data_IF_608170839279
#
_entry.id   IF_608170839279
#
_cell.length_a   1.000
_cell.length_b   1.000
_cell.length_c   1.000
_cell.angle_alpha   90.00
_cell.angle_beta   90.00
_cell.angle_gamma   90.00
#
_symmetry.space_group_name_H-M   'P 1'
#
loop_
_entity.id
_entity.type
_entity.pdbx_description
1 polymer ?
#
# COMPACT_ATOMS: atom_id res chain seq x y z
N UNK A 1 57.78 52.22 -4.68
CA UNK A 1 57.26 51.75 -5.99
C UNK A 1 57.32 50.12 -5.92
N UNK A 2 56.42 49.58 -6.14
CA UNK A 2 56.63 47.69 -6.54
C UNK A 2 57.24 46.79 -6.40
N UNK A 3 57.56 46.13 -5.49
CA UNK A 3 57.61 44.69 -6.05
C UNK A 3 57.82 43.61 -4.83
N UNK A 4 57.31 42.83 -4.77
CA UNK A 4 57.11 41.98 -4.19
C UNK A 4 58.44 40.25 -4.72
N UNK A 5 58.88 39.64 -3.80
CA UNK A 5 58.68 38.21 -3.91
C UNK A 5 59.78 37.66 -3.24
N UNK A 6 59.59 37.28 -2.02
CA UNK A 6 60.73 36.29 -1.32
C UNK A 6 60.27 34.97 -1.70
N UNK A 7 60.78 33.68 -2.40
CA UNK A 7 60.41 32.48 -2.82
C UNK A 7 61.40 31.60 -1.76
N UNK A 8 60.44 30.80 -1.18
CA UNK A 8 61.00 29.69 0.03
C UNK A 8 60.40 28.48 -0.20
N UNK A 9 60.52 27.30 -1.15
CA UNK A 9 60.14 25.95 -0.47
C UNK A 9 60.90 25.63 0.83
N UNK A 10 60.33 24.43 1.52
CA UNK A 10 60.08 22.74 1.01
C UNK A 10 59.52 22.40 2.56
N UNK A 11 58.36 20.84 1.96
CA UNK A 11 58.69 19.97 2.38
C UNK A 11 56.66 20.45 2.97
N UNK A 12 56.60 18.91 3.19
CA UNK A 12 56.49 17.70 3.33
C UNK A 12 55.38 16.78 2.43
N UNK A 13 55.89 15.92 1.98
CA UNK A 13 55.51 14.12 2.37
C UNK A 13 53.82 14.09 1.84
N UNK A 14 54.02 12.82 0.64
CA UNK A 14 52.91 12.28 0.67
C UNK A 14 52.36 11.59 1.72
N UNK A 15 50.61 11.50 1.43
CA UNK A 15 49.88 10.48 1.88
C UNK A 15 48.80 10.65 0.48
N UNK A 16 49.49 9.41 -0.14
CA UNK A 16 48.66 8.26 -1.14
C UNK A 16 47.46 7.53 0.20
N UNK A 17 46.80 7.88 -0.03
CA UNK A 17 45.40 7.31 0.46
C UNK A 17 45.04 7.01 -0.24
N UNK A 18 44.63 5.57 -1.23
CA UNK A 18 44.06 4.78 -1.87
C UNK A 18 42.53 4.94 -0.82
N UNK A 19 41.55 6.07 -1.53
CA UNK A 19 39.92 5.58 -1.39
C UNK A 19 39.51 5.14 -2.67
N UNK A 20 39.19 3.65 -2.99
CA UNK A 20 39.03 2.91 -3.79
C UNK A 20 37.42 3.38 -3.48
N UNK A 21 36.38 3.77 -4.50
CA UNK A 21 34.94 3.71 -4.42
C UNK A 21 33.99 4.24 -4.02
N UNK A 22 34.28 5.83 -3.49
CA UNK A 22 33.27 6.58 -3.82
C UNK A 22 32.33 6.71 -4.99
N UNK A 23 30.86 6.31 -4.14
CA UNK A 23 30.00 6.26 -5.67
C UNK A 23 29.47 7.78 -5.98
N UNK A 24 30.41 7.82 -7.37
CA UNK A 24 30.65 9.24 -8.18
C UNK A 24 29.16 9.43 -7.87
N UNK A 25 28.50 10.62 -7.64
CA UNK A 25 26.91 11.40 -8.21
C UNK A 25 26.60 10.77 -9.51
N UNK A 26 25.48 11.39 -9.40
CA UNK A 26 24.75 11.15 -11.23
C UNK A 26 25.65 12.01 -11.82
N UNK A 27 26.46 11.83 -12.87
CA UNK A 27 26.88 12.71 -14.01
C UNK A 27 26.27 13.55 -14.97
N UNK A 28 26.81 14.41 -15.21
CA UNK A 28 26.08 15.70 -16.53
C UNK A 28 25.53 14.83 -17.38
N UNK A 29 24.10 14.74 -17.84
CA UNK A 29 23.46 14.35 -19.20
C UNK A 29 23.61 14.85 -20.30
N UNK A 30 24.75 14.69 -21.53
CA UNK A 30 25.28 15.50 -22.39
C UNK A 30 24.22 14.79 -23.91
N UNK A 31 24.61 15.92 -24.79
CA UNK A 31 24.02 15.01 -26.20
C UNK A 31 25.65 14.27 -26.63
N UNK A 32 25.51 12.67 -27.06
CA UNK A 32 26.43 12.18 -27.36
C UNK A 32 26.51 10.41 -26.44
N UNK A 33 25.41 10.78 -25.27
CA UNK A 33 25.62 9.63 -24.35
C UNK A 33 24.56 8.68 -25.17
N UNK A 34 25.19 7.14 -24.92
CA UNK A 34 23.94 6.33 -25.49
C UNK A 34 22.91 6.49 -25.00
N UNK A 35 21.83 5.57 -25.17
CA UNK A 35 20.39 5.55 -24.56
C UNK A 35 20.87 4.33 -22.80
N UNK A 36 21.63 3.83 -22.99
CA UNK A 36 22.41 2.97 -21.74
C UNK A 36 22.89 4.01 -20.27
N UNK A 37 23.65 4.85 -21.06
CA UNK A 37 24.64 5.51 -20.56
C UNK A 37 23.38 6.76 -19.59
N UNK A 38 22.28 7.06 -20.80
CA UNK A 38 21.48 7.87 -20.14
C UNK A 38 20.41 7.46 -19.26
N UNK A 39 20.10 6.18 -19.08
CA UNK A 39 19.33 5.26 -18.24
C UNK A 39 20.11 4.72 -17.03
N UNK A 40 21.67 4.52 -17.07
CA UNK A 40 22.19 4.22 -15.76
C UNK A 40 22.26 5.91 -14.64
N UNK A 41 22.31 6.80 -15.46
CA UNK A 41 22.52 8.27 -15.01
C UNK A 41 21.18 8.65 -14.39
N UNK A 42 20.13 8.55 -15.79
CA UNK A 42 18.28 8.74 -14.76
C UNK A 42 18.34 7.97 -13.47
N UNK A 43 18.28 6.72 -13.67
CA UNK A 43 18.48 5.40 -12.79
C UNK A 43 19.41 6.23 -11.23
N UNK A 44 20.36 6.37 -11.41
CA UNK A 44 21.41 7.50 -10.33
C UNK A 44 20.76 8.39 -9.68
N UNK A 45 19.62 8.82 -9.85
CA UNK A 45 18.90 10.13 -9.82
C UNK A 45 17.76 9.81 -8.75
N UNK A 46 17.27 8.82 -9.17
CA UNK A 46 15.81 7.99 -8.64
C UNK A 46 16.39 7.18 -7.77
N UNK A 47 17.36 6.45 -7.37
CA UNK A 47 17.92 4.86 -6.52
C UNK A 47 17.59 5.08 -5.08
N UNK A 48 17.91 6.45 -4.62
CA UNK A 48 17.33 6.47 -3.27
C UNK A 48 16.17 7.80 -3.07
N UNK A 49 15.41 7.52 -3.77
CA UNK A 49 14.03 7.74 -3.53
C UNK A 49 13.33 6.90 -2.52
N UNK A 50 13.04 7.14 -1.37
CA UNK A 50 12.36 6.01 -0.38
C UNK A 50 10.85 6.59 0.49
N UNK A 51 10.56 8.65 0.26
CA UNK A 51 9.47 8.72 0.39
C UNK A 51 8.89 9.76 -1.26
N UNK A 52 8.00 9.14 -1.70
CA UNK A 52 7.30 10.02 -2.67
C UNK A 52 5.96 10.24 -2.68
N UNK A 53 5.65 11.85 -2.91
CA UNK A 53 4.52 12.16 -2.64
C UNK A 53 3.93 13.11 -3.87
N UNK A 54 2.79 12.64 -4.88
CA UNK A 54 2.54 13.38 -6.04
C UNK A 54 1.16 13.45 -6.21
N UNK A 55 0.66 14.30 -7.23
CA UNK A 55 -0.04 15.25 -7.68
C UNK A 55 -0.29 14.33 -9.54
N UNK A 56 -1.39 13.23 -9.88
CA UNK A 56 -1.11 12.58 -10.84
C UNK A 56 -2.41 12.70 -11.95
N UNK A 57 -2.30 12.99 -12.89
CA UNK A 57 -3.21 12.92 -14.18
C UNK A 57 -2.67 11.44 -15.00
N UNK A 58 -3.20 10.78 -14.53
CA UNK A 58 -3.99 9.09 -15.74
C UNK A 58 -4.91 8.92 -16.60
N UNK A 59 -4.13 8.61 -17.92
CA UNK A 59 -5.26 8.51 -19.05
C UNK A 59 -5.15 7.51 -19.62
N UNK A 60 -5.96 6.64 -19.32
CA UNK A 60 -6.06 4.92 -19.92
C UNK A 60 -7.08 5.49 -21.83
N UNK A 61 -5.93 4.64 -22.41
CA UNK A 61 -6.65 4.69 -23.86
C UNK A 61 -6.76 3.54 -24.22
N UNK A 62 -7.91 2.97 -24.79
CA UNK A 62 -8.47 1.82 -25.92
C UNK A 62 -8.29 1.86 -27.34
N UNK A 63 -8.00 1.92 -28.25
CA UNK A 63 -7.77 1.81 -29.83
C UNK A 63 -7.50 3.23 -29.93
N UNK A 64 -6.83 3.68 -29.16
CA UNK A 64 -6.81 5.26 -29.73
C UNK A 64 -7.50 5.97 -29.20
N UNK A 65 -8.61 6.21 -28.31
CA UNK A 65 -9.22 6.51 -27.49
C UNK A 65 -9.33 6.80 -26.52
N UNK A 66 -9.17 8.08 -25.53
CA UNK A 66 -9.53 8.22 -23.80
C UNK A 66 -10.50 7.93 -23.47
N UNK A 67 -10.30 6.78 -23.13
CA UNK A 67 -11.40 5.82 -21.89
C UNK A 67 -11.59 5.53 -20.87
N UNK A 68 -10.80 6.45 -20.43
CA UNK A 68 -10.74 7.12 -18.56
C UNK A 68 -9.86 8.09 -18.37
N UNK A 69 -9.93 9.08 -17.44
CA UNK A 69 -8.70 9.80 -16.74
C UNK A 69 -9.13 9.84 -15.35
N UNK A 70 -8.08 10.01 -14.72
CA UNK A 70 -8.04 9.62 -13.21
C UNK A 70 -7.06 10.92 -12.70
N UNK A 71 -7.33 11.36 -11.84
CA UNK A 71 -6.89 12.30 -10.81
C UNK A 71 -6.46 11.74 -9.93
N UNK A 72 -5.25 11.61 -9.60
CA UNK A 72 -4.63 10.27 -8.46
C UNK A 72 -4.29 11.50 -7.22
N UNK A 73 -4.03 11.31 -6.60
CA UNK A 73 -2.82 11.63 -5.53
C UNK A 73 -1.79 10.45 -4.93
N UNK A 74 -0.92 10.21 -4.54
CA UNK A 74 0.19 9.18 -4.53
C UNK A 74 0.79 9.64 -3.41
N UNK A 75 0.95 9.30 -2.12
CA UNK A 75 1.82 8.97 -1.30
C UNK A 75 2.41 7.44 -1.19
N UNK A 76 4.02 7.42 -0.95
CA UNK A 76 4.60 6.38 -1.22
C UNK A 76 5.89 6.31 -0.50
N UNK A 77 5.87 5.14 0.60
CA UNK A 77 6.90 4.83 1.21
C UNK A 77 7.86 3.62 0.79
N UNK A 78 8.97 3.15 0.75
CA UNK A 78 9.66 1.69 0.67
C UNK A 78 10.41 1.30 1.79
N UNK A 79 10.18 2.18 2.98
CA UNK A 79 11.06 1.24 4.12
C UNK A 79 10.05 1.67 5.44
N UNK A 80 9.03 1.15 6.14
CA UNK A 80 7.89 -0.24 5.13
C UNK A 80 7.32 0.42 3.91
N UNK A 81 7.29 -0.74 3.26
CA UNK A 81 6.60 -0.89 1.75
C UNK A 81 5.26 -0.41 2.17
N UNK A 82 4.96 0.89 1.56
CA UNK A 82 3.33 1.25 2.11
C UNK A 82 3.07 2.79 1.09
N UNK A 83 2.02 2.74 0.88
CA UNK A 83 1.44 3.58 0.16
C UNK A 83 -0.22 4.05 0.04
N UNK A 84 -0.63 4.99 -0.44
CA UNK A 84 -2.21 5.57 -0.60
C UNK A 84 -1.97 6.38 -1.50
N UNK A 85 -3.54 6.15 -2.04
CA UNK A 85 -4.27 6.32 -3.34
C UNK A 85 -5.38 7.29 -3.08
N UNK A 86 -5.41 8.38 -3.17
CA UNK A 86 -6.76 8.94 -3.05
C UNK A 86 -6.84 8.94 -4.78
N UNK A 87 -7.90 8.36 -5.04
CA UNK A 87 -8.46 8.30 -6.90
C UNK A 87 -9.62 8.99 -7.13
N UNK A 88 -9.83 10.26 -7.76
CA UNK A 88 -11.13 10.81 -8.62
C UNK A 88 -10.75 10.36 -10.18
N UNK A 89 -11.68 9.70 -10.43
CA UNK A 89 -11.63 9.08 -11.96
C UNK A 89 -12.87 10.67 -12.80
N UNK A 90 -12.89 10.21 -13.75
CA UNK A 90 -13.70 11.57 -14.71
C UNK A 90 -15.17 10.87 -14.80
N UNK A 91 -15.19 9.21 -14.86
CA UNK A 91 -16.29 8.56 -14.50
C UNK A 91 -16.78 7.96 -13.63
N UNK A 92 -17.37 7.64 -12.55
CA UNK A 92 -18.01 6.90 -11.64
C UNK A 92 -17.77 7.78 -10.36
N UNK A 93 -17.45 6.78 -9.06
CA UNK A 93 -17.25 7.94 -7.90
C UNK A 93 -16.09 7.71 -7.60
N UNK A 94 -15.22 8.47 -6.48
CA UNK A 94 -14.32 8.33 -6.28
C UNK A 94 -13.71 7.64 -5.24
N UNK A 95 -12.29 6.33 -5.44
CA UNK A 95 -12.19 6.02 -4.09
C UNK A 95 -11.21 5.81 -3.73
N UNK A 96 -9.83 5.60 -2.39
CA UNK A 96 -9.17 5.83 -1.75
C UNK A 96 -8.76 4.34 -1.27
N UNK A 97 -7.16 4.39 -1.60
CA UNK A 97 -6.76 2.50 -1.31
C UNK A 97 -5.60 3.47 -0.21
N UNK A 98 -5.28 2.23 0.74
CA UNK A 98 -4.85 2.48 1.83
C UNK A 98 -4.05 1.44 1.80
N UNK A 99 -2.58 1.45 2.00
CA UNK A 99 -1.54 -0.12 2.18
C UNK A 99 -0.46 0.47 3.27
N UNK A 100 -0.15 -0.57 4.31
CA UNK A 100 0.28 -0.14 5.52
C UNK A 100 1.57 -1.41 5.53
N UNK A 101 1.42 -1.36 4.03
CA UNK A 101 2.76 -2.56 4.09
C UNK A 101 2.16 -4.13 4.80
N UNK A 102 1.04 -4.13 5.62
CA UNK A 102 0.55 -5.45 5.72
C UNK A 102 -1.07 -6.14 4.75
N UNK A 103 -1.64 -4.78 4.90
CA UNK A 103 -3.14 -5.19 4.51
C UNK A 103 -3.30 -3.76 3.02
N UNK A 104 -4.26 -4.30 2.36
CA UNK A 104 -4.68 -2.91 1.67
C UNK A 104 -5.84 -2.87 1.83
N UNK A 105 -6.28 -1.45 2.35
CA UNK A 105 -7.62 -1.03 2.37
C UNK A 105 -8.32 -0.44 0.83
N UNK A 106 -9.38 -0.84 0.47
CA UNK A 106 -10.35 0.02 -0.59
C UNK A 106 -11.38 0.47 0.10
N UNK A 107 -11.61 2.04 -0.80
CA UNK A 107 -13.25 1.99 -0.27
C UNK A 107 -13.68 3.17 -1.36
N UNK A 108 -14.49 3.00 -1.66
CA UNK A 108 -15.34 3.54 -2.54
C UNK A 108 -16.09 4.59 -1.65
N UNK A 109 -16.04 5.94 -2.48
CA UNK A 109 -17.01 6.95 -1.33
C UNK A 109 -18.32 6.86 -1.70
N UNK A 110 -19.22 6.81 -0.28
CA UNK A 110 -20.53 6.63 0.37
C UNK A 110 -20.99 5.61 -0.11
N UNK A 111 -19.87 4.14 -0.37
CA UNK A 111 -20.19 3.01 0.00
C UNK A 111 -20.38 2.58 1.19
N UNK A 112 -21.36 1.60 1.75
CA UNK A 112 -22.06 1.47 3.23
C UNK A 112 -20.72 0.27 3.52
N UNK A 113 -19.83 -0.15 3.15
CA UNK A 113 -18.78 -1.23 3.05
C UNK A 113 -17.27 -0.67 2.49
N UNK A 114 -16.24 -1.29 3.48
CA UNK A 114 -14.74 -0.61 2.34
C UNK A 114 -14.14 -2.50 2.32
N UNK A 115 -13.77 -2.54 1.59
CA UNK A 115 -12.83 -3.98 1.35
C UNK A 115 -11.56 -3.78 2.03
N UNK A 116 -11.54 -4.93 2.99
CA UNK A 116 -9.90 -5.61 3.35
C UNK A 116 -9.49 -6.53 2.28
N UNK A 117 -8.03 -6.36 1.51
CA UNK A 117 -7.17 -7.16 1.12
C UNK A 117 -6.24 -7.69 1.66
N UNK A 118 -6.22 -8.98 1.33
CA UNK A 118 -5.72 -10.17 2.41
C UNK A 118 -3.87 -10.69 1.82
N UNK A 119 -3.87 -10.21 0.25
CA UNK A 119 -2.47 -10.85 -0.20
C UNK A 119 -2.57 -10.15 -1.41
N UNK A 120 -0.78 -9.28 -1.86
CA UNK A 120 -0.06 -8.64 -3.37
C UNK A 120 -1.25 -8.03 -3.75
N UNK A 121 -1.06 -6.95 -3.96
CA UNK A 121 -2.09 -5.52 -4.70
C UNK A 121 -2.22 -5.80 -5.79
N UNK A 122 -3.12 -6.48 -6.78
CA UNK A 122 -3.62 -7.27 -7.89
C UNK A 122 -3.88 -6.00 -8.73
N UNK A 123 -4.30 -4.66 -8.72
CA UNK A 123 -4.66 -3.70 -9.42
C UNK A 123 -4.05 -2.26 -9.61
N UNK A 124 -3.99 -2.09 -7.80
CA UNK A 124 -3.69 -0.60 -8.14
C UNK A 124 -1.90 -0.22 -7.96
N UNK A 125 -1.33 -1.31 -8.58
CA UNK A 125 0.01 -1.07 -8.88
C UNK A 125 0.50 0.37 -10.15
N UNK A 126 -0.71 -0.08 -11.05
CA UNK A 126 -0.67 0.87 -12.39
C UNK A 126 -0.35 2.13 -12.00
N UNK A 127 -0.96 2.61 -10.85
CA UNK A 127 -0.88 4.32 -10.52
C UNK A 127 0.16 4.63 -9.45
N UNK A 128 1.04 3.45 -9.11
CA UNK A 128 2.09 3.58 -8.40
C UNK A 128 3.53 3.65 -9.54
N UNK A 129 3.52 3.64 -10.74
CA UNK A 129 4.56 3.50 -11.57
C UNK A 129 5.46 5.01 -11.41
N UNK A 130 5.26 6.13 -10.57
CA UNK A 130 6.18 7.34 -10.98
C UNK A 130 6.23 7.50 -9.63
N UNK A 131 5.74 6.88 -8.52
CA UNK A 131 6.23 7.06 -6.78
C UNK A 131 7.17 5.99 -6.72
N UNK A 132 7.36 5.07 -5.44
CA UNK A 132 8.88 4.71 -4.99
C UNK A 132 9.11 3.39 -6.09
N UNK A 133 8.08 3.07 -6.62
CA UNK A 133 8.22 1.69 -8.18
C UNK A 133 9.04 2.30 -9.27
N UNK A 134 9.32 3.36 -9.85
CA UNK A 134 10.35 3.83 -10.90
C UNK A 134 11.38 3.71 -11.04
N UNK A 135 12.49 3.42 -9.94
CA UNK A 135 13.72 3.09 -9.98
C UNK A 135 14.05 1.46 -10.66
N UNK A 136 12.77 0.92 -9.64
CA UNK A 136 12.84 -0.73 -10.31
C UNK A 136 12.34 -1.11 -11.49
N UNK A 137 11.31 0.46 -12.10
CA UNK A 137 10.34 -0.44 -13.54
C UNK A 137 11.85 0.11 -14.49
N UNK A 138 12.45 1.10 -14.05
CA UNK A 138 13.35 1.88 -15.62
C UNK A 138 14.40 0.86 -14.43
N UNK A 139 15.29 0.16 -13.89
CA UNK A 139 16.13 -0.63 -14.06
C UNK A 139 15.92 -2.01 -14.79
N UNK A 140 14.74 -2.50 -14.86
CA UNK A 140 14.52 -3.90 -15.49
C UNK A 140 14.12 -3.48 -16.81
N UNK A 141 14.07 -2.06 -17.00
CA UNK A 141 13.60 -1.65 -18.82
C UNK A 141 14.72 -2.00 -19.73
N UNK A 142 14.38 -2.14 -21.03
CA UNK A 142 15.54 -1.97 -21.87
C UNK A 142 15.28 -0.45 -22.90
N UNK A 143 16.66 0.50 -22.63
CA UNK A 143 16.81 1.38 -23.44
C UNK A 143 17.07 1.26 -24.74
N UNK A 144 16.09 1.52 -25.85
CA UNK A 144 16.36 1.69 -26.81
C UNK A 144 16.96 3.06 -27.78
N UNK A 145 16.23 4.27 -27.25
CA UNK A 145 16.81 5.87 -28.34
C UNK A 145 16.42 6.55 -26.70
N UNK A 146 17.26 7.91 -27.08
CA UNK A 146 17.34 8.78 -26.17
C UNK A 146 17.15 10.15 -26.88
N UNK A 147 16.57 10.92 -26.71
CA UNK A 147 16.52 12.11 -26.83
C UNK A 147 16.99 13.05 -25.97
N UNK A 148 18.00 13.86 -25.80
CA UNK A 148 18.74 14.83 -24.84
C UNK A 148 18.37 16.19 -24.63
N UNK A 149 17.47 16.98 -23.84
CA UNK A 149 17.34 18.54 -24.83
C UNK A 149 17.97 19.31 -23.03
N UNK A 150 18.16 20.77 -23.01
CA UNK A 150 18.67 21.49 -22.45
C UNK A 150 18.27 21.37 -20.66
N UNK A 151 16.82 20.57 -20.52
CA UNK A 151 16.25 20.41 -19.43
C UNK A 151 15.21 19.10 -19.36
N UNK A 152 15.83 18.49 -20.17
CA UNK A 152 14.66 16.96 -19.95
C UNK A 152 15.15 15.96 -21.01
N UNK A 153 15.00 15.13 -20.66
CA UNK A 153 15.56 13.59 -21.24
C UNK A 153 14.23 13.32 -21.80
N UNK A 154 14.32 12.74 -23.07
CA UNK A 154 13.29 11.53 -23.15
C UNK A 154 14.03 10.31 -23.87
N UNK A 155 13.60 9.30 -22.62
CA UNK A 155 14.35 7.67 -22.74
C UNK A 155 13.00 6.93 -22.76
N UNK A 156 13.30 6.34 -24.34
CA UNK A 156 12.44 4.98 -24.93
C UNK A 156 12.80 4.22 -24.43
N UNK A 157 11.72 3.19 -23.93
CA UNK A 157 12.36 1.79 -23.61
C UNK A 157 11.31 0.74 -24.01
N UNK A 158 11.57 -0.61 -23.13
CA UNK A 158 11.01 -1.79 -23.39
C UNK A 158 10.92 -2.09 -21.90
N UNK A 159 9.79 -1.86 -21.35
CA UNK A 159 9.24 -1.87 -20.02
C UNK A 159 8.66 -3.42 -20.21
N UNK A 160 8.63 -4.08 -18.99
CA UNK A 160 7.79 -5.48 -18.22
C UNK A 160 6.53 -4.57 -17.49
N UNK A 161 5.47 -4.65 -18.28
CA UNK A 161 3.87 -4.82 -17.64
C UNK A 161 3.74 -5.64 -16.62
N UNK A 162 4.33 -6.54 -17.13
CA UNK A 162 3.58 -7.83 -16.28
C UNK A 162 4.48 -8.57 -16.60
N UNK A 163 4.69 -10.23 -15.73
CA UNK A 163 6.04 -11.07 -16.34
C UNK A 163 5.69 -11.64 -17.86
N UNK A 164 4.76 -11.72 -18.61
CA UNK A 164 4.38 -11.91 -19.74
C UNK A 164 3.55 -10.79 -20.87
N UNK A 165 3.72 -9.27 -20.11
CA UNK A 165 3.84 -8.19 -21.12
C UNK A 165 4.65 -7.31 -20.93
N UNK A 166 5.66 -6.95 -22.53
CA UNK A 166 6.21 -5.78 -22.44
C UNK A 166 5.28 -4.55 -23.29
N UNK A 167 5.74 -3.40 -22.51
CA UNK A 167 5.03 -2.27 -23.14
C UNK A 167 6.52 -1.80 -24.14
N UNK A 168 6.07 -0.65 -24.80
CA UNK A 168 6.90 0.43 -25.27
C UNK A 168 6.64 1.49 -24.57
N UNK A 169 7.90 1.78 -24.04
CA UNK A 169 7.36 3.22 -23.00
C UNK A 169 8.55 4.34 -23.26
N UNK A 170 7.90 5.85 -23.27
CA UNK A 170 8.52 6.55 -22.92
C UNK A 170 8.44 7.81 -21.80
N UNK A 171 9.67 7.41 -20.85
CA UNK A 171 10.00 8.14 -19.52
C UNK A 171 10.15 10.03 -20.28
N UNK A 172 9.83 10.71 -20.02
CA UNK A 172 10.01 12.26 -20.03
C UNK A 172 10.47 12.77 -18.71
N UNK A 173 11.68 13.31 -18.10
CA UNK A 173 12.29 13.79 -17.18
C UNK A 173 13.34 14.70 -16.91
N UNK A 174 12.84 15.63 -16.07
CA UNK A 174 13.28 16.94 -16.09
C UNK A 174 14.39 16.68 -15.31
N UNK A 175 15.76 17.65 -15.56
CA UNK A 175 17.17 17.64 -14.95
C UNK A 175 17.05 18.88 -14.14
N UNK A 176 16.33 19.69 -13.82
CA UNK A 176 16.52 20.81 -13.27
C UNK A 176 15.99 20.13 -11.82
N UNK A 177 14.43 19.32 -11.60
CA UNK A 177 14.31 18.49 -10.22
C UNK A 177 14.32 17.37 -9.84
N UNK A 178 15.15 16.78 -11.20
CA UNK A 178 15.40 15.31 -11.14
C UNK A 178 13.86 14.27 -10.83
N UNK A 179 13.02 15.17 -11.40
CA UNK A 179 11.69 14.28 -11.29
C UNK A 179 11.28 14.32 -12.73
N UNK A 180 9.97 12.70 -13.18
CA UNK A 180 9.19 12.25 -14.18
C UNK A 180 8.37 13.67 -14.78
N UNK A 181 8.37 13.97 -15.57
CA UNK A 181 7.32 14.72 -16.38
C UNK A 181 6.15 13.94 -16.84
N UNK A 182 6.63 12.82 -17.49
CA UNK A 182 5.44 12.01 -18.05
C UNK A 182 5.70 10.56 -18.39
N UNK A 183 5.19 9.81 -18.17
CA UNK A 183 5.54 8.45 -18.64
C UNK A 183 4.36 8.13 -19.08
N UNK A 184 4.39 7.13 -20.53
CA UNK A 184 3.60 6.99 -21.16
C UNK A 184 4.14 5.19 -21.62
N UNK A 185 2.98 4.16 -21.37
CA UNK A 185 3.30 2.86 -21.91
C UNK A 185 2.31 2.17 -22.99
N UNK A 186 2.63 1.66 -23.89
CA UNK A 186 1.89 1.36 -25.00
C UNK A 186 2.02 -0.10 -25.40
N UNK A 187 1.22 -1.24 -25.74
CA UNK A 187 1.37 -2.12 -25.40
C UNK A 187 -0.26 -2.81 -26.52
N UNK A 188 -0.21 -3.98 -27.02
CA UNK A 188 -1.21 -4.57 -27.82
C UNK A 188 -2.88 -4.10 -26.99
N UNK A 189 -3.12 -4.21 -25.94
CA UNK A 189 -4.07 -4.15 -25.05
C UNK A 189 -4.17 -2.66 -24.75
N UNK A 190 -3.81 -1.87 -25.01
CA UNK A 190 -3.86 -0.16 -24.87
C UNK A 190 -2.59 0.66 -24.66
N UNK A 191 -2.85 1.87 -24.37
CA UNK A 191 -1.74 2.52 -23.65
C UNK A 191 -2.15 3.55 -22.18
N UNK A 192 -1.48 3.57 -21.61
CA UNK A 192 -1.04 4.40 -20.26
C UNK A 192 0.08 5.41 -20.29
N UNK A 193 -1.07 6.94 -19.76
CA UNK A 193 -0.12 8.14 -19.91
C UNK A 193 -0.31 8.86 -18.08
N UNK A 194 0.32 8.83 -17.44
CA UNK A 194 0.62 9.63 -16.74
C UNK A 194 1.19 10.60 -16.58
N UNK A 195 1.22 11.81 -15.87
CA UNK A 195 1.30 12.97 -16.04
C UNK A 195 1.00 14.09 -14.81
N UNK A 196 2.54 14.18 -13.85
CA UNK A 196 2.54 14.20 -12.75
C UNK A 196 2.38 16.41 -12.70
N UNK A 197 1.98 16.79 -11.68
CA UNK A 197 1.65 17.91 -11.80
C UNK A 197 2.50 18.98 -10.89
N UNK A 198 2.73 17.73 -9.53
CA UNK A 198 3.36 18.35 -8.47
C UNK A 198 4.66 16.75 -7.91
N UNK A 199 4.99 16.67 -7.94
CA UNK A 199 6.13 15.67 -7.08
C UNK A 199 7.24 16.12 -5.97
N UNK A 200 7.21 15.54 -4.73
CA UNK A 200 7.89 15.83 -3.53
C UNK A 200 8.68 14.84 -3.59
N UNK A 201 9.89 14.18 -2.99
CA UNK A 201 10.93 13.05 -3.32
C UNK A 201 11.66 13.54 -2.24
N UNK A 202 11.15 12.56 -0.87
CA UNK A 202 12.33 12.01 0.14
C UNK A 202 12.24 13.26 1.41
N UNK A 203 10.07 13.52 0.99
CA UNK A 203 9.76 14.25 1.92
C UNK A 203 9.80 13.38 3.64
N UNK A 204 9.07 13.75 4.66
CA UNK A 204 8.82 13.03 5.42
C UNK A 204 7.55 13.18 5.60
N UNK A 205 6.62 12.08 5.46
CA UNK A 205 5.26 11.24 5.37
C UNK A 205 4.60 11.19 6.56
N UNK A 206 3.85 11.22 7.15
CA UNK A 206 3.77 11.36 8.53
C UNK A 206 2.92 9.75 8.30
N UNK A 207 3.47 8.65 9.25
CA UNK A 207 2.43 7.17 9.64
C UNK A 207 1.47 7.46 9.38
N UNK A 208 0.56 8.51 10.24
CA UNK A 208 -0.76 8.82 9.78
C UNK A 208 -1.72 8.62 8.50
N UNK A 209 -0.82 8.91 7.19
CA UNK A 209 -1.16 8.90 6.20
C UNK A 209 -1.32 7.76 5.29
N UNK A 210 -0.70 6.43 6.23
CA UNK A 210 -1.09 5.11 5.64
C UNK A 210 -1.99 4.79 6.92
N UNK A 211 -2.92 5.01 7.62
CA UNK A 211 -3.70 4.36 8.09
C UNK A 211 -5.12 4.84 7.47
N UNK A 212 -6.22 4.25 7.61
CA UNK A 212 -7.67 4.10 7.32
C UNK A 212 -8.01 4.17 8.00
N UNK A 213 -8.75 5.35 8.18
CA UNK A 213 -10.16 5.65 9.21
C UNK A 213 -11.51 5.37 8.46
N UNK A 214 -12.24 4.45 9.14
CA UNK A 214 -13.42 4.27 7.95
C UNK A 214 -14.88 5.35 8.22
N UNK A 215 -15.28 5.84 7.72
CA UNK A 215 -16.43 6.94 7.73
C UNK A 215 -17.67 6.19 8.96
N UNK A 216 -17.93 6.87 9.52
CA UNK A 216 -19.14 6.80 10.35
C UNK A 216 -20.13 5.96 9.20
N UNK A 217 -20.60 4.80 10.23
CA UNK A 217 -21.54 3.62 9.47
C UNK A 217 -21.20 3.02 8.43
N UNK A 218 -19.86 3.27 8.12
CA UNK A 218 -19.29 2.57 7.24
C UNK A 218 -18.39 1.23 7.65
N UNK A 219 -18.51 -0.23 7.35
CA UNK A 219 -18.09 -1.31 7.86
C UNK A 219 -17.19 -2.11 6.82
N UNK A 220 -16.35 -2.82 7.51
CA UNK A 220 -15.89 -3.43 6.09
C UNK A 220 -15.99 -4.96 5.92
N UNK A 221 -15.68 -4.96 4.23
CA UNK A 221 -16.17 -6.59 3.97
C UNK A 221 -14.50 -7.15 3.58
N UNK A 222 -14.36 -8.17 3.97
CA UNK A 222 -13.39 -8.51 3.74
C UNK A 222 -13.21 -8.91 1.98
N UNK A 223 -12.83 -9.11 1.01
CA UNK A 223 -12.71 -9.20 -0.43
C UNK A 223 -11.61 -10.26 -0.40
N UNK A 224 -12.30 -11.59 -0.44
CA UNK A 224 -11.32 -12.63 -0.79
C UNK A 224 -10.74 -12.45 -2.78
N UNK A 225 -9.27 -12.34 -2.63
CA UNK A 225 -8.99 -11.42 -3.87
C UNK A 225 -8.95 -13.21 -5.07
N UNK A 226 -10.13 -12.90 -6.07
CA UNK A 226 -9.98 -13.60 -6.86
C UNK A 226 -8.96 -13.00 -8.11
N UNK A 227 -8.00 -13.41 -8.66
CA UNK A 227 -7.67 -12.87 -9.75
C UNK A 227 -8.17 -12.45 -11.09
N UNK A 228 -8.26 -11.25 -11.64
CA UNK A 228 -9.17 -10.63 -12.00
C UNK A 228 -9.23 -9.32 -12.63
N UNK A 229 -9.90 -8.55 -13.66
CA UNK A 229 -10.37 -7.49 -14.00
C UNK A 229 -10.99 -6.48 -13.10
N UNK A 230 -10.77 -5.43 -13.29
CA UNK A 230 -12.32 -4.63 -12.45
C UNK A 230 -13.92 -5.24 -12.30
N UNK A 231 -13.90 -6.14 -13.36
CA UNK A 231 -15.20 -6.82 -13.54
C UNK A 231 -15.37 -8.09 -12.64
N UNK A 232 -14.30 -8.75 -12.30
CA UNK A 232 -14.24 -9.96 -11.39
C UNK A 232 -14.04 -10.04 -10.28
N UNK A 233 -14.04 -8.73 -10.03
CA UNK A 233 -13.56 -8.38 -8.44
C UNK A 233 -15.23 -7.92 -7.64
N UNK A 234 -15.97 -7.39 -8.66
CA UNK A 234 -17.43 -7.15 -8.39
C UNK A 234 -18.27 -8.67 -8.08
N UNK A 235 -17.80 -9.65 -8.59
CA UNK A 235 -18.26 -10.71 -8.95
C UNK A 235 -17.88 -11.97 -7.55
N UNK A 236 -16.61 -11.86 -7.11
CA UNK A 236 -16.17 -12.45 -6.06
C UNK A 236 -16.14 -12.02 -4.64
N UNK A 237 -17.03 -11.18 -4.62
CA UNK A 237 -17.44 -10.87 -3.12
C UNK A 237 -18.19 -11.76 -2.94
N UNK A 238 -17.34 -12.15 -1.80
CA UNK A 238 -18.49 -13.34 -0.98
C UNK A 238 -18.81 -12.41 0.32
N UNK A 239 -19.68 -11.94 0.44
CA UNK A 239 -20.55 -11.47 1.43
C UNK A 239 -20.15 -12.11 2.61
N UNK A 240 -19.44 -12.13 3.41
CA UNK A 240 -19.14 -12.46 4.63
C UNK A 240 -18.80 -11.51 5.78
N UNK A 241 -20.49 -11.35 6.91
CA UNK A 241 -20.51 -10.55 7.33
C UNK A 241 -19.59 -10.46 8.79
N UNK A 242 -18.54 -9.33 8.26
CA UNK A 242 -17.87 -9.06 9.36
C UNK A 242 -17.99 -8.64 11.06
N UNK A 243 -17.88 -9.05 12.28
CA UNK A 243 -18.44 -8.68 13.52
C UNK A 243 -17.36 -7.60 14.07
N UNK A 244 -16.95 -6.69 13.51
CA UNK A 244 -16.54 -5.46 14.06
C UNK A 244 -16.25 -4.96 15.53
N UNK A 245 -15.20 -4.48 16.00
CA UNK A 245 -14.91 -4.06 17.52
C UNK A 245 -15.63 -2.53 16.92
N UNK A 246 -16.33 -2.34 17.98
CA UNK A 246 -17.15 -0.85 18.19
C UNK A 246 -16.07 0.27 17.84
N UNK A 247 -16.26 1.19 16.85
CA UNK A 247 -15.77 2.06 16.26
C UNK A 247 -14.83 2.96 17.89
N UNK A 248 -15.63 2.42 19.16
CA UNK A 248 -15.26 3.22 20.03
C UNK A 248 -14.03 2.56 21.15
N UNK A 249 -13.69 1.49 20.53
CA UNK A 249 -12.41 0.23 21.28
C UNK A 249 -11.14 0.72 21.12
N UNK A 250 -10.75 2.02 20.41
CA UNK A 250 -9.87 2.49 20.50
C UNK A 250 -8.85 1.39 19.82
N UNK A 251 -8.97 0.14 18.85
CA UNK A 251 -8.40 -0.65 18.23
C UNK A 251 -7.60 -0.46 17.15
N UNK A 252 -6.13 -0.59 16.51
CA UNK A 252 -5.69 -0.24 15.27
C UNK A 252 -5.72 -1.67 14.33
N UNK A 253 -6.53 -2.07 13.52
CA UNK A 253 -6.52 -2.78 12.86
C UNK A 253 -5.09 -3.11 12.36
N UNK A 254 -4.55 -3.94 12.20
CA UNK A 254 -3.05 -4.22 12.15
C UNK A 254 -2.95 -5.32 10.56
N UNK A 255 -3.60 -6.63 10.99
CA UNK A 255 -3.38 -7.60 9.95
C UNK A 255 -5.32 -8.45 9.40
N UNK A 256 -5.06 -9.05 8.25
CA UNK A 256 -6.38 -9.65 7.91
C UNK A 256 -5.86 -10.80 7.34
N UNK A 257 -5.73 -11.97 7.86
CA UNK A 257 -6.03 -13.49 7.23
C UNK A 257 -6.96 -14.43 7.10
N UNK A 258 -6.99 -14.66 5.50
CA UNK A 258 -7.95 -15.57 5.44
C UNK A 258 -7.71 -17.25 4.75
N UNK A 259 -8.66 -18.17 5.93
CA UNK A 259 -8.37 -19.53 5.57
C UNK A 259 -9.07 -20.23 4.48
N UNK A 260 -8.61 -20.42 3.77
CA UNK A 260 -9.72 -20.74 2.58
C UNK A 260 -9.72 -22.75 2.47
N UNK A 261 -8.72 -23.43 3.37
CA UNK A 261 -8.36 -24.58 2.94
C UNK A 261 -9.05 -26.05 2.72
N UNK A 262 -10.51 -25.62 4.22
CA UNK A 262 -11.27 -26.18 5.03
C UNK A 262 -12.76 -25.50 4.70
N UNK A 263 -13.61 -27.07 4.31
CA UNK A 263 -15.24 -26.23 4.13
C UNK A 263 -15.66 -24.96 5.36
N UNK A 264 -15.02 -24.75 5.92
CA UNK A 264 -15.09 -23.59 7.41
C UNK A 264 -14.46 -22.63 6.82
N UNK A 265 -15.08 -20.97 6.11
CA UNK A 265 -14.27 -19.79 5.94
C UNK A 265 -14.39 -19.22 7.09
N UNK A 266 -12.37 -19.37 7.23
CA UNK A 266 -12.04 -18.05 8.71
C UNK A 266 -11.45 -16.92 8.40
N UNK A 267 -12.03 -16.33 8.92
CA UNK A 267 -11.47 -14.60 8.58
C UNK A 267 -10.77 -14.28 9.75
N UNK A 268 -9.32 -14.14 9.97
CA UNK A 268 -8.46 -13.65 11.31
C UNK A 268 -8.39 -12.59 11.17
N UNK A 269 -9.03 -11.31 11.96
CA UNK A 269 -8.67 -9.62 12.32
C UNK A 269 -7.41 -10.00 13.59
N UNK A 270 -6.36 -9.07 13.09
CA UNK A 270 -5.40 -8.48 14.22
C UNK A 270 -5.22 -7.67 14.36
N UNK A 271 -5.82 -7.01 15.39
CA UNK A 271 -5.64 -5.35 15.59
C UNK A 271 -4.90 -5.23 17.09
N UNK A 272 -3.92 -4.26 17.31
CA UNK A 272 -3.51 -3.34 18.74
C UNK A 272 -4.30 -2.68 19.39
N UNK A 273 -3.72 -2.48 20.63
CA UNK A 273 -4.55 -1.50 21.57
C UNK A 273 -3.69 0.04 21.14
N UNK A 274 -4.10 1.03 21.83
CA UNK A 274 -2.84 1.96 22.20
C UNK A 274 -1.55 1.94 22.18
N UNK A 275 -1.53 0.95 23.58
CA UNK A 275 -0.61 0.67 23.83
C UNK A 275 0.28 -0.64 23.26
N UNK A 276 0.11 -1.00 22.01
CA UNK A 276 0.93 -2.10 21.62
C UNK A 276 0.60 -3.61 21.60
N UNK A 277 -0.63 -3.35 22.91
CA UNK A 277 -0.70 -5.06 22.99
C UNK A 277 -1.97 -6.08 22.00
N UNK A 278 -1.29 -7.18 21.36
CA UNK A 278 -2.07 -7.81 20.39
C UNK A 278 -3.47 -8.23 21.00
N UNK A 279 -4.81 -7.98 20.06
CA UNK A 279 -5.73 -8.80 20.08
C UNK A 279 -6.19 -9.70 18.80
N UNK A 280 -6.52 -10.42 18.95
CA UNK A 280 -7.28 -11.23 17.45
C UNK A 280 -8.41 -11.45 17.55
N UNK A 281 -9.15 -11.32 16.88
CA UNK A 281 -10.82 -11.39 16.16
C UNK A 281 -10.56 -12.71 15.09
N UNK A 282 -11.54 -13.68 15.56
CA UNK A 282 -11.42 -14.47 14.60
C UNK A 282 -13.13 -15.12 14.00
N UNK A 283 -13.03 -15.31 13.18
CA UNK A 283 -14.68 -15.01 12.71
C UNK A 283 -14.96 -16.28 11.59
N UNK A 284 -15.50 -17.27 12.00
CA UNK A 284 -16.01 -18.30 10.81
C UNK A 284 -17.47 -18.65 10.91
N UNK A 285 -17.48 -19.02 9.71
CA UNK A 285 -19.56 -19.37 9.05
C UNK A 285 -19.54 -20.92 9.69
N UNK A 286 -19.09 -20.86 11.23
CA UNK A 286 -19.89 -22.26 11.80
C UNK A 286 -20.71 -21.72 13.14
N UNK A 287 -21.55 -22.43 13.76
CA UNK A 287 -22.27 -22.17 15.45
C UNK A 287 -21.42 -22.97 16.35
N UNK A 288 -20.39 -23.55 16.11
CA UNK A 288 -19.65 -24.45 17.14
C UNK A 288 -18.39 -23.81 17.40
N UNK A 289 -18.35 -23.40 18.28
CA UNK A 289 -16.82 -22.87 19.01
C UNK A 289 -16.41 -24.16 19.62
N UNK A 290 -15.27 -24.75 19.63
CA UNK A 290 -14.15 -25.84 19.84
C UNK A 290 -13.13 -25.58 20.86
N UNK A 291 -12.79 -24.96 22.26
CA UNK A 291 -12.40 -24.73 22.72
C UNK A 291 -10.76 -25.18 22.48
N UNK A 292 -9.52 -24.56 22.50
CA UNK A 292 -8.41 -25.26 22.55
C UNK A 292 -8.22 -25.74 23.86
N UNK A 293 -7.45 -26.82 23.22
CA UNK A 293 -6.94 -28.05 24.33
C UNK A 293 -6.31 -27.40 25.41
N UNK A 294 -6.39 -28.03 26.37
CA UNK A 294 -6.29 -27.76 27.87
C UNK A 294 -6.08 -26.30 28.06
N UNK A 295 -7.71 -25.54 27.36
CA UNK A 295 -8.73 -24.13 28.17
C UNK A 295 -9.52 -24.83 28.98
N UNK A 296 -9.67 -24.36 30.32
CA UNK A 296 -11.17 -24.18 31.21
C UNK A 296 -11.77 -22.82 30.09
N UNK A 297 -12.91 -23.25 29.99
CA UNK A 297 -14.09 -22.23 29.40
C UNK A 297 -15.02 -22.21 30.58
N UNK A 298 -15.63 -21.54 30.79
CA UNK A 298 -16.89 -20.81 31.46
C UNK A 298 -18.31 -20.85 30.18
N UNK A 299 -19.49 -20.86 30.93
CA UNK A 299 -20.59 -19.59 29.62
C UNK A 299 -20.94 -19.25 30.76
N UNK A 300 -21.69 -17.99 30.34
CA UNK A 300 -21.60 -16.86 30.86
C UNK A 300 -22.55 -16.05 29.53
N UNK A 301 -23.84 -15.48 30.17
CA UNK A 301 -24.65 -14.72 29.63
C UNK A 301 -24.36 -13.17 29.66
N UNK A 302 -23.95 -12.76 28.04
CA UNK A 302 -23.95 -10.99 28.12
C UNK A 302 -25.26 -10.37 27.17
N UNK A 303 -25.80 -9.69 27.72
CA UNK A 303 -27.43 -9.38 27.04
C UNK A 303 -28.42 -10.70 27.08
N UNK A 304 -28.38 -10.64 25.63
CA UNK A 304 -29.19 -12.24 24.99
C UNK A 304 -28.37 -12.92 24.03
N UNK A 305 -27.27 -13.39 24.48
CA UNK A 305 -25.57 -14.04 23.91
C UNK A 305 -25.33 -14.56 25.10
N UNK A 306 -25.07 -15.97 24.75
CA UNK A 306 -23.84 -16.94 25.75
C UNK A 306 -22.65 -16.68 24.68
N UNK A 307 -21.90 -17.02 26.01
CA UNK A 307 -20.73 -16.11 25.67
C UNK A 307 -20.08 -17.55 26.59
N UNK A 308 -18.72 -17.80 25.88
CA UNK A 308 -17.55 -18.89 26.54
C UNK A 308 -16.77 -18.31 26.64
N UNK A 309 -15.84 -18.03 28.12
CA UNK A 309 -14.74 -17.37 28.10
C UNK A 309 -13.85 -18.42 28.66
N UNK A 310 -12.53 -17.89 28.10
CA UNK A 310 -11.68 -18.15 29.52
C UNK A 310 -10.30 -17.50 29.49
N UNK A 311 -9.84 -18.27 30.72
CA UNK A 311 -8.07 -17.71 30.60
C UNK A 311 -7.12 -18.47 29.77
N UNK A 312 -6.40 -17.26 28.84
CA UNK A 312 -5.33 -18.03 28.32
C UNK A 312 -3.83 -18.42 28.96
N UNK A 313 -3.09 -19.02 28.32
CA UNK A 313 -1.85 -19.04 29.03
C UNK A 313 -0.97 -18.30 29.21
N UNK A 314 -0.98 -16.99 28.31
CA UNK A 314 0.07 -15.88 28.54
C UNK A 314 -0.70 -14.92 29.36
N UNK A 315 -1.90 -15.42 30.08
CA UNK A 315 -2.83 -13.89 30.95
C UNK A 315 -3.87 -13.37 30.54
N UNK A 316 -3.95 -13.37 28.85
CA UNK A 316 -5.25 -12.99 28.70
C UNK A 316 -5.98 -13.83 28.88
N UNK A 317 -7.62 -13.31 27.82
CA UNK A 317 -8.67 -13.55 28.03
C UNK A 317 -8.90 -14.01 26.58
N UNK A 318 -10.04 -15.27 26.21
CA UNK A 318 -10.47 -16.27 25.11
C UNK A 318 -12.11 -15.37 25.30
N UNK A 319 -12.92 -14.85 24.46
CA UNK A 319 -14.27 -15.22 24.70
C UNK A 319 -14.59 -15.87 23.16
N UNK A 320 -15.80 -16.56 23.15
CA UNK A 320 -16.24 -17.13 21.51
C UNK A 320 -18.01 -16.86 21.61
N UNK A 321 -18.53 -16.31 21.18
CA UNK A 321 -20.03 -15.98 21.03
C UNK A 321 -20.53 -15.89 19.61
N UNK A 322 -21.78 -16.82 19.12
CA UNK A 322 -22.18 -16.80 17.80
C UNK A 322 -23.46 -15.44 17.69
N UNK A 323 -22.88 -14.63 16.34
CA UNK A 323 -23.54 -13.35 16.33
C UNK A 323 -23.84 -13.43 14.31
N UNK A 324 -25.44 -13.44 14.66
CA UNK A 324 -26.01 -13.58 13.16
C UNK A 324 -25.43 -14.91 12.05
N UNK A 325 -25.16 -16.17 13.05
CA UNK A 325 -25.13 -17.14 12.15
C UNK A 325 -23.41 -16.94 11.80
N UNK A 326 -22.63 -16.21 12.44
CA UNK A 326 -21.14 -16.10 12.57
C UNK A 326 -20.39 -16.27 13.83
N UNK A 327 -19.70 -17.54 14.33
CA UNK A 327 -18.60 -17.37 15.35
C UNK A 327 -18.17 -16.28 15.18
N UNK A 328 -18.15 -15.70 16.28
CA UNK A 328 -16.86 -14.66 16.82
C UNK A 328 -16.07 -15.84 18.08
N UNK A 329 -14.60 -15.15 17.74
CA UNK A 329 -13.88 -15.68 18.88
C UNK A 329 -12.73 -14.67 19.10
N UNK A 330 -12.57 -13.49 20.36
CA UNK A 330 -11.95 -12.63 20.07
C UNK A 330 -10.43 -13.01 21.58
N UNK A 331 -9.09 -13.05 21.33
CA UNK A 331 -8.42 -13.31 21.91
C UNK A 331 -7.65 -11.98 22.30
N UNK A 332 -6.99 -11.29 23.51
CA UNK A 332 -7.00 -10.08 23.75
C UNK A 332 -6.29 -9.92 25.41
N UNK A 333 -5.91 -8.85 25.99
CA UNK A 333 -6.26 -8.05 27.12
C UNK A 333 -7.66 -8.49 27.68
N UNK A 334 -7.86 -8.67 28.56
CA UNK A 334 -8.92 -8.98 29.34
C UNK A 334 -9.77 -7.86 29.30
N UNK A 335 -9.25 -6.57 29.69
CA UNK A 335 -10.40 -5.48 29.82
C UNK A 335 -10.54 -4.79 28.29
N UNK A 336 -9.96 -5.26 27.21
CA UNK A 336 -10.82 -4.62 25.85
C UNK A 336 -11.37 -6.35 25.65
N UNK A 337 -11.22 -7.65 25.96
CA UNK A 337 -11.82 -8.38 25.78
C UNK A 337 -13.82 -8.53 26.68
N UNK A 338 -13.08 -8.28 27.66
CA UNK A 338 -14.67 -7.85 28.49
C UNK A 338 -15.58 -6.99 27.81
N UNK A 339 -15.30 -5.26 27.03
CA UNK A 339 -15.12 -4.29 26.73
C UNK A 339 -16.16 -4.63 25.10
N UNK A 340 -15.54 -5.70 23.98
CA UNK A 340 -16.04 -6.09 22.75
C UNK A 340 -17.23 -6.86 23.19
N UNK A 341 -17.18 -7.51 24.05
CA UNK A 341 -18.13 -8.78 24.50
C UNK A 341 -19.35 -7.95 24.76
N UNK A 342 -19.39 -6.99 25.85
CA UNK A 342 -20.31 -6.34 26.36
C UNK A 342 -21.12 -5.40 25.44
N UNK A 343 -20.18 -5.03 24.27
CA UNK A 343 -20.78 -4.36 23.48
C UNK A 343 -22.01 -5.22 22.38
N UNK A 344 -21.08 -6.64 22.27
CA UNK A 344 -21.48 -7.21 20.86
C UNK A 344 -22.70 -7.87 21.71
N UNK A 345 -23.12 -8.30 22.80
CA UNK A 345 -24.10 -8.93 23.78
C UNK A 345 -25.01 -7.85 23.68
N UNK A 346 -24.99 -6.62 24.06
CA UNK A 346 -25.82 -5.32 23.89
C UNK A 346 -26.49 -5.21 22.36
N UNK A 347 -25.95 -5.23 21.31
CA UNK A 347 -26.03 -4.71 20.33
C UNK A 347 -27.15 -6.30 19.52
N UNK A 348 -26.64 -7.14 19.97
CA UNK A 348 -27.92 -8.20 20.08
C UNK A 348 -29.05 -8.34 20.38
N UNK A 349 -29.34 -7.34 21.45
CA UNK A 349 -30.81 -7.14 21.75
C UNK A 349 -31.53 -6.38 20.30
N UNK A 350 -32.93 -7.03 20.58
CA UNK A 350 -34.10 -6.95 19.73
C UNK A 350 -34.26 -5.40 19.94
N UNK A 351 -33.71 -4.21 19.13
CA UNK A 351 -34.90 -2.77 19.15
C UNK A 351 -36.06 -4.08 19.49
N UNK A 352 -36.93 -3.64 20.24
CA UNK A 352 -38.59 -3.64 20.34
C UNK A 352 -38.98 -2.71 19.31
N UNK A 353 -40.14 -3.33 18.74
CA UNK A 353 -40.67 -2.91 17.28
C UNK A 353 -41.09 -1.79 17.68
#
# INVERSE_FOLDING_TARGET
MNARAAMWGSLALAVLLTSCGAKHGPEPISHGMSPQQVKKEVLARISNWHAVSEDITEVVYRKGHARQTYRVKLWSESNPESFRLDVAPSSGQPYEVVDNGLNTVVYQSGAKHYSVLTAEPPSWTQFRVLGTDLASLVAKSHATSVTVKPREVILHMISPVTTSIKAKTTLWFDLTTNTPLRWESQWRGGTLQETPSHVVINSTIPASTYSFQPPAGVKPEVALTAQGTELDLARSQVSFPIVLPPSSSALVLNNVNVDTEQSARVVLLSYQTQNGQPVLITEAKSDHFKPPSGMTMVTETVGLVSVKVGTMPNGGEMAALTLNKTLVVVEGPTNVVDSLVNVWGDTASPTSP
#
